data_IF_844217936650
#
_entry.id   IF_844217936650
#
_cell.length_a   1.000
_cell.length_b   1.000
_cell.length_c   1.000
_cell.angle_alpha   90.00
_cell.angle_beta   90.00
_cell.angle_gamma   90.00
#
_symmetry.space_group_name_H-M   'P 1'
#
loop_
_entity.id
_entity.type
_entity.pdbx_description
1 polymer ?
#
# COMPACT_ATOMS: atom_id res chain seq x y z
N UNK A 1 -15.84 2.78 26.84
CA UNK A 1 -15.92 1.68 28.03
C UNK A 1 -15.74 2.02 29.39
N UNK A 2 -16.43 1.80 30.59
CA UNK A 2 -15.43 2.37 31.82
C UNK A 2 -14.57 1.66 32.49
N UNK A 3 -13.48 2.18 32.46
CA UNK A 3 -12.25 1.74 33.50
C UNK A 3 -12.12 0.92 34.45
N UNK A 4 -12.82 1.44 35.53
CA UNK A 4 -13.07 1.43 36.35
C UNK A 4 -13.78 -0.10 36.84
N UNK A 5 -14.58 -0.35 36.31
CA UNK A 5 -15.71 -1.70 36.22
C UNK A 5 -14.54 -2.65 35.47
N UNK A 6 -13.79 -2.40 34.16
CA UNK A 6 -12.77 -3.29 33.98
C UNK A 6 -11.79 -3.32 35.07
N UNK A 7 -11.25 -2.63 35.60
CA UNK A 7 -10.00 -2.67 36.76
C UNK A 7 -10.28 -3.67 38.00
N UNK A 8 -11.72 -3.28 38.09
CA UNK A 8 -12.68 -4.57 39.47
C UNK A 8 -12.45 -5.82 38.87
N UNK A 9 -13.07 -5.97 37.51
CA UNK A 9 -12.74 -7.25 37.18
C UNK A 9 -12.02 -7.84 36.59
N UNK A 10 -10.80 -7.18 36.60
CA UNK A 10 -9.30 -7.75 36.47
C UNK A 10 -8.49 -8.13 37.73
N UNK A 11 -9.15 -7.39 39.04
CA UNK A 11 -8.87 -7.12 40.56
C UNK A 11 -8.94 -8.90 41.02
N UNK A 12 -10.73 -8.98 40.60
CA UNK A 12 -11.43 -9.75 40.93
C UNK A 12 -10.61 -11.55 40.53
N UNK A 13 -10.06 -11.68 39.37
CA UNK A 13 -9.51 -12.54 38.60
C UNK A 13 -7.88 -13.08 39.53
N UNK A 14 -7.50 -12.22 40.37
CA UNK A 14 -7.04 -12.07 41.47
C UNK A 14 -6.84 -12.67 42.74
N UNK A 15 -7.93 -12.28 42.83
CA UNK A 15 -8.44 -13.26 44.51
C UNK A 15 -7.87 -14.44 44.94
N UNK A 16 -7.84 -14.77 46.08
CA UNK A 16 -8.00 -16.52 46.58
C UNK A 16 -9.20 -17.24 46.37
N UNK A 17 -10.55 -16.61 46.27
CA UNK A 17 -11.76 -17.39 46.17
C UNK A 17 -11.41 -17.60 44.90
N UNK A 18 -11.96 -18.92 44.37
CA UNK A 18 -11.97 -19.45 42.92
C UNK A 18 -13.36 -19.06 42.62
N UNK A 19 -14.79 -19.29 43.35
CA UNK A 19 -16.04 -18.89 43.06
C UNK A 19 -15.47 -17.77 42.41
N UNK A 20 -15.24 -16.59 43.02
CA UNK A 20 -14.74 -15.01 42.56
C UNK A 20 -14.37 -14.75 41.45
N UNK A 21 -12.95 -15.69 41.01
CA UNK A 21 -12.22 -16.06 39.92
C UNK A 21 -13.23 -16.11 38.61
N UNK A 22 -13.63 -17.33 38.92
CA UNK A 22 -14.30 -17.77 37.84
C UNK A 22 -15.40 -17.06 37.21
N UNK A 23 -16.80 -16.16 38.38
CA UNK A 23 -17.63 -15.00 38.10
C UNK A 23 -16.78 -14.19 36.81
N UNK A 24 -15.76 -13.46 37.44
CA UNK A 24 -14.66 -12.54 36.68
C UNK A 24 -14.20 -12.91 35.58
N UNK A 25 -14.02 -14.04 35.61
CA UNK A 25 -13.16 -14.33 34.10
C UNK A 25 -14.33 -14.51 33.07
N UNK A 26 -15.88 -14.76 33.42
CA UNK A 26 -16.68 -15.28 32.89
C UNK A 26 -17.58 -13.49 32.26
N UNK A 27 -17.67 -12.66 33.39
CA UNK A 27 -17.97 -11.62 33.12
C UNK A 27 -16.91 -10.88 31.60
N UNK A 28 -15.57 -10.62 32.06
CA UNK A 28 -14.63 -10.53 31.06
C UNK A 28 -14.71 -11.08 29.53
N UNK A 29 -15.36 -12.46 29.83
CA UNK A 29 -15.12 -13.33 28.50
C UNK A 29 -16.99 -12.31 27.85
N UNK A 30 -17.67 -11.89 29.04
CA UNK A 30 -18.97 -11.44 27.97
C UNK A 30 -18.90 -9.69 27.84
N UNK A 31 -18.19 -8.97 28.24
CA UNK A 31 -17.32 -7.93 28.01
C UNK A 31 -16.08 -7.96 26.94
N UNK A 32 -15.92 -8.63 26.34
CA UNK A 32 -14.45 -8.92 25.53
C UNK A 32 -14.90 -8.43 24.08
N UNK A 33 -16.56 -8.66 23.88
CA UNK A 33 -17.37 -8.46 22.34
C UNK A 33 -17.67 -7.04 22.62
N UNK A 34 -17.64 -6.04 23.57
CA UNK A 34 -18.48 -4.88 23.62
C UNK A 34 -17.08 -4.27 23.17
N UNK A 35 -17.74 -2.88 22.15
CA UNK A 35 -16.54 -2.25 21.25
C UNK A 35 -15.77 -1.54 23.09
N UNK A 36 -14.48 -1.28 22.15
CA UNK A 36 -13.69 -0.53 23.74
C UNK A 36 -13.42 -1.30 24.59
N UNK A 37 -13.56 -2.78 24.79
CA UNK A 37 -12.97 -3.55 25.33
C UNK A 37 -11.31 -3.54 25.45
N UNK A 38 -10.98 -3.63 24.00
CA UNK A 38 -9.24 -3.58 23.98
C UNK A 38 -8.85 -2.25 24.31
N UNK A 39 -8.91 -1.03 23.71
CA UNK A 39 -9.01 -0.43 24.62
C UNK A 39 -8.59 0.18 25.84
N UNK A 40 -9.68 0.04 26.85
CA UNK A 40 -10.10 0.31 27.97
C UNK A 40 -8.90 -0.68 28.68
N UNK A 41 -8.93 -2.44 27.75
CA UNK A 41 -7.58 -2.73 28.56
C UNK A 41 -5.68 -2.43 27.80
N UNK A 42 -5.53 -1.30 27.16
CA UNK A 42 -4.44 -0.89 26.83
C UNK A 42 -4.31 0.64 27.68
N UNK A 43 -5.75 1.07 28.24
CA UNK A 43 -5.70 2.32 29.49
C UNK A 43 -4.78 2.02 30.68
N UNK A 44 -5.59 0.30 30.55
CA UNK A 44 -5.01 -0.22 32.29
C UNK A 44 -3.42 -0.16 32.37
N UNK A 45 -3.35 -1.07 31.69
CA UNK A 45 -1.87 -1.51 30.58
C UNK A 45 -0.96 -0.09 30.87
N UNK A 46 -1.20 0.77 30.18
CA UNK A 46 -0.38 2.61 30.14
C UNK A 46 -0.39 2.82 31.51
N UNK A 47 -1.10 2.75 32.00
CA UNK A 47 -1.23 3.31 33.69
C UNK A 47 -0.41 3.02 34.59
N UNK A 48 0.41 3.01 34.52
CA UNK A 48 2.46 3.07 35.24
C UNK A 48 2.36 3.39 36.07
N UNK A 49 1.63 4.81 37.08
CA UNK A 49 0.92 5.81 38.23
C UNK A 49 0.78 5.24 39.64
N UNK A 50 1.12 6.14 40.15
CA UNK A 50 0.52 5.43 41.54
C UNK A 50 -0.64 5.03 41.68
N UNK A 51 -1.28 3.85 41.60
CA UNK A 51 -2.92 4.39 41.79
C UNK A 51 -3.34 2.60 41.38
N UNK A 52 -2.29 1.65 40.34
CA UNK A 52 -3.15 0.09 39.54
C UNK A 52 -1.69 -0.89 40.63
N UNK A 53 -2.18 -1.63 40.84
CA UNK A 53 -1.67 -3.03 40.70
C UNK A 53 -0.95 -3.58 39.91
N UNK A 54 0.44 -3.63 40.00
CA UNK A 54 1.34 -4.39 39.27
C UNK A 54 0.71 -5.37 38.18
N UNK A 55 -0.05 -6.53 39.59
CA UNK A 55 -0.46 -7.42 39.12
C UNK A 55 -1.98 -7.59 38.04
N UNK A 56 -2.66 -6.28 38.23
CA UNK A 56 -3.93 -6.26 37.32
C UNK A 56 -3.18 -5.97 36.19
N UNK A 57 -2.31 -5.05 35.89
CA UNK A 57 -1.51 -4.62 35.16
C UNK A 57 -1.20 -5.57 34.40
N UNK A 58 -0.71 -6.69 34.65
CA UNK A 58 -0.29 -7.86 34.00
C UNK A 58 -1.40 -9.05 33.70
N UNK A 59 -1.74 -9.22 34.23
CA UNK A 59 -3.68 -10.09 33.85
C UNK A 59 -4.06 -9.17 32.79
N UNK A 60 -4.18 -7.94 33.24
CA UNK A 60 -5.07 -7.68 31.52
C UNK A 60 -4.03 -7.42 30.77
N UNK A 61 -2.77 -7.28 30.24
CA UNK A 61 -1.93 -7.19 29.43
C UNK A 61 -1.76 -8.77 28.83
N UNK A 62 -2.21 -9.47 29.91
CA UNK A 62 -2.18 -11.36 29.57
C UNK A 62 -3.44 -11.13 28.51
N UNK A 63 -4.59 -11.52 29.35
CA UNK A 63 -5.93 -11.08 28.60
C UNK A 63 -5.77 -10.48 27.51
N UNK A 64 -5.32 -9.11 27.32
CA UNK A 64 -4.75 -8.45 26.06
C UNK A 64 -4.04 -9.30 24.69
N UNK A 65 -3.12 -9.78 25.13
CA UNK A 65 -2.47 -10.67 24.15
C UNK A 65 -2.88 -12.00 23.72
N UNK A 66 -3.71 -12.43 24.37
CA UNK A 66 -4.51 -13.64 24.40
C UNK A 66 -5.95 -13.54 23.28
N UNK A 67 -6.04 -12.46 23.59
CA UNK A 67 -7.89 -12.20 22.72
C UNK A 67 -7.16 -11.65 21.58
N UNK A 68 -5.80 -10.89 21.00
CA UNK A 68 -5.34 -10.25 20.13
C UNK A 68 -4.80 -11.52 19.41
N UNK A 69 -4.11 -12.41 19.45
CA UNK A 69 -3.34 -13.18 19.32
C UNK A 69 -4.34 -14.78 18.73
N UNK A 70 -5.23 -14.82 19.24
CA UNK A 70 -6.92 -16.07 19.08
C UNK A 70 -7.43 -15.01 18.12
N UNK A 71 -7.68 -13.83 17.83
CA UNK A 71 -9.16 -13.13 17.23
C UNK A 71 -8.63 -12.17 16.39
N UNK A 72 -7.39 -12.27 16.22
CA UNK A 72 -6.96 -11.20 14.89
C UNK A 72 -7.76 -11.52 13.25
N UNK A 73 -7.33 -12.19 13.25
CA UNK A 73 -7.45 -13.15 12.10
C UNK A 73 -9.20 -13.31 11.79
N UNK A 74 -9.10 -13.14 10.15
CA UNK A 74 -10.59 -12.96 10.08
C UNK A 74 -11.24 -14.37 9.77
N UNK A 75 -10.74 -15.16 10.43
CA UNK A 75 -11.50 -17.07 9.99
C UNK A 75 -11.98 -17.34 11.09
N UNK A 76 -12.19 -16.37 12.75
CA UNK A 76 -12.43 -16.96 13.71
C UNK A 76 -13.74 -16.31 14.25
N UNK A 77 -14.47 -17.34 14.40
CA UNK A 77 -16.13 -16.71 14.97
C UNK A 77 -16.40 -16.22 16.14
N UNK A 78 -15.24 -15.60 16.86
CA UNK A 78 -15.10 -14.42 17.96
C UNK A 78 -13.58 -13.43 17.15
N UNK A 79 -13.86 -13.22 15.66
CA UNK A 79 -13.21 -12.22 15.31
C UNK A 79 -13.31 -10.75 16.47
N UNK A 80 -12.17 -9.99 16.28
CA UNK A 80 -12.02 -8.98 16.78
C UNK A 80 -12.43 -7.77 15.37
N UNK A 81 -13.57 -6.86 16.29
CA UNK A 81 -14.03 -5.65 15.03
C UNK A 81 -13.16 -5.27 14.11
N UNK A 82 -13.36 -4.86 12.90
CA UNK A 82 -12.26 -4.07 12.23
C UNK A 82 -12.34 -2.91 13.18
N UNK A 83 -13.37 -2.06 13.60
CA UNK A 83 -13.19 -0.72 14.26
C UNK A 83 -12.08 -0.52 15.06
N UNK A 84 -11.96 -1.60 16.17
CA UNK A 84 -11.32 -1.47 17.47
C UNK A 84 -9.55 -1.95 16.75
N UNK A 85 -9.50 -2.73 15.38
CA UNK A 85 -8.17 -2.88 15.03
C UNK A 85 -7.41 -1.43 14.97
N UNK A 86 -8.06 -0.52 14.46
CA UNK A 86 -6.72 1.08 14.00
C UNK A 86 -6.46 1.55 15.59
N UNK A 87 -7.64 1.55 16.95
CA UNK A 87 -7.20 1.85 18.08
C UNK A 87 -5.82 1.10 18.72
N UNK A 88 -6.16 -0.37 18.26
CA UNK A 88 -4.87 -1.53 18.86
C UNK A 88 -3.32 -1.14 18.13
N UNK A 89 -3.56 -0.53 16.60
CA UNK A 89 -2.62 -0.42 15.81
C UNK A 89 -1.72 1.10 16.53
N UNK A 90 -2.98 2.02 16.52
CA UNK A 90 -2.33 3.47 17.10
C UNK A 90 -1.85 3.58 18.57
N UNK A 91 -2.49 2.27 19.61
CA UNK A 91 -1.58 2.86 20.96
C UNK A 91 -0.95 2.12 21.53
N UNK A 92 -0.77 0.60 20.79
CA UNK A 92 0.22 -0.44 21.19
C UNK A 92 1.47 -0.19 21.34
N UNK A 93 2.24 0.66 20.71
CA UNK A 93 3.25 1.04 20.79
C UNK A 93 3.49 2.26 21.73
N UNK A 94 2.95 3.24 21.98
CA UNK A 94 3.31 4.02 23.26
C UNK A 94 3.00 2.94 24.55
N UNK A 95 1.87 2.24 24.53
CA UNK A 95 1.94 1.49 25.78
C UNK A 95 2.85 0.64 26.30
N UNK A 96 3.64 -0.09 24.58
CA UNK A 96 5.08 -0.85 25.32
C UNK A 96 6.15 -0.11 25.75
N UNK A 97 6.47 1.44 25.21
CA UNK A 97 7.13 1.92 25.75
C UNK A 97 7.01 2.21 27.15
N UNK A 98 5.90 3.01 27.32
CA UNK A 98 5.30 3.00 28.81
C UNK A 98 5.87 1.60 29.82
N UNK A 99 5.14 1.02 29.40
CA UNK A 99 5.23 -0.46 30.08
C UNK A 99 6.92 -0.72 31.05
N UNK A 100 6.94 -2.16 31.77
CA UNK A 100 7.98 -2.14 32.69
C UNK A 100 7.77 -3.48 31.93
N UNK A 101 9.69 -4.17 32.16
CA UNK A 101 10.00 -5.46 31.11
C UNK A 101 9.02 -6.44 31.14
N UNK A 102 8.43 -7.14 32.55
CA UNK A 102 7.79 -7.97 32.66
C UNK A 102 6.16 -7.90 31.85
N UNK A 103 5.55 -6.30 31.58
CA UNK A 103 4.49 -6.47 31.00
C UNK A 103 5.12 -6.27 29.48
N UNK A 104 5.89 -5.37 28.82
CA UNK A 104 6.95 -5.61 27.40
C UNK A 104 6.76 -7.05 27.12
N UNK A 105 7.45 -7.79 27.61
CA UNK A 105 6.99 -9.37 27.51
C UNK A 105 6.09 -10.02 26.79
N UNK A 106 4.93 -9.62 27.41
CA UNK A 106 3.37 -10.25 27.39
C UNK A 106 3.00 -9.13 25.89
N UNK A 107 3.31 -7.87 25.64
CA UNK A 107 2.87 -7.37 24.93
C UNK A 107 3.87 -7.65 22.70
N UNK A 108 4.90 -8.05 23.33
CA UNK A 108 5.70 -8.51 22.08
C UNK A 108 5.18 -9.54 21.47
N UNK A 109 4.59 -10.53 21.30
CA UNK A 109 3.61 -11.30 20.67
C UNK A 109 2.88 -10.48 20.01
N UNK A 110 1.98 -9.56 20.41
CA UNK A 110 0.97 -8.56 19.93
C UNK A 110 1.61 -8.44 18.53
N UNK A 111 2.70 -7.45 18.85
CA UNK A 111 3.73 -6.91 17.67
C UNK A 111 4.05 -7.82 16.32
N UNK A 112 4.26 -9.00 16.49
CA UNK A 112 4.50 -10.04 15.74
C UNK A 112 2.98 -10.76 14.90
N UNK A 113 1.55 -10.06 15.40
CA UNK A 113 0.62 -10.64 14.80
C UNK A 113 0.36 -9.31 13.80
N UNK A 114 0.51 -8.02 14.46
CA UNK A 114 0.44 -6.94 13.56
C UNK A 114 1.46 -6.93 12.46
N UNK A 115 2.73 -7.10 12.59
CA UNK A 115 3.92 -6.75 11.86
C UNK A 115 3.40 -8.06 10.85
N UNK A 116 2.87 -9.12 10.63
CA UNK A 116 2.88 -10.57 10.18
C UNK A 116 1.49 -9.93 9.11
N UNK A 117 0.35 -9.03 9.61
CA UNK A 117 -0.65 -8.95 9.05
C UNK A 117 -0.64 -7.48 7.59
N UNK A 118 0.46 -6.47 8.57
CA UNK A 118 0.93 -5.65 7.83
C UNK A 118 1.99 -6.22 6.54
N UNK A 119 2.92 -7.00 6.89
CA UNK A 119 3.24 -7.33 5.48
C UNK A 119 2.68 -8.18 4.34
N UNK A 120 1.83 -9.20 4.92
CA UNK A 120 0.97 -9.63 4.11
C UNK A 120 -0.10 -8.53 3.26
N UNK A 121 -0.41 -7.76 3.88
CA UNK A 121 -1.45 -6.76 3.06
C UNK A 121 -0.29 -6.03 1.97
N UNK A 122 1.08 -5.48 2.71
CA UNK A 122 1.74 -4.79 1.96
C UNK A 122 2.39 -5.92 0.65
N UNK A 123 2.59 -6.97 0.31
CA UNK A 123 2.82 -8.40 -0.14
C UNK A 123 1.78 -8.36 -1.37
N UNK A 124 0.36 -8.28 -1.07
CA UNK A 124 -0.70 -8.52 -1.92
C UNK A 124 -1.12 -7.15 -2.91
N UNK A 125 -1.09 -6.26 -1.98
CA UNK A 125 -0.62 -4.96 -2.90
C UNK A 125 0.16 -4.82 -3.60
N UNK A 126 1.38 -5.28 -3.30
CA UNK A 126 2.57 -5.25 -4.49
C UNK A 126 1.98 -6.38 -5.87
N UNK A 127 2.46 -7.50 -5.78
CA UNK A 127 1.84 -8.47 -5.96
C UNK A 127 0.34 -8.11 -7.44
N UNK A 128 -0.20 -7.02 -6.45
CA UNK A 128 -1.42 -6.43 -7.61
C UNK A 128 -1.10 -5.68 -8.75
N UNK A 129 0.46 -4.82 -8.27
CA UNK A 129 0.72 -3.70 -8.98
C UNK A 129 1.43 -4.07 -10.17
N UNK A 130 2.40 -5.50 -9.57
CA UNK A 130 3.14 -5.91 -10.46
C UNK A 130 2.71 -6.42 -11.76
N UNK A 131 1.47 -6.42 -12.31
CA UNK A 131 1.52 -6.49 -13.49
C UNK A 131 1.10 -5.47 -14.09
N UNK A 132 0.93 -3.89 -13.53
CA UNK A 132 0.62 -2.97 -14.20
C UNK A 132 1.97 -2.14 -14.24
N UNK A 133 3.34 -2.76 -13.83
CA UNK A 133 4.73 -1.72 -13.94
C UNK A 133 5.22 -1.89 -15.55
N UNK A 134 5.11 -0.48 -16.16
CA UNK A 134 5.74 -0.48 -17.81
C UNK A 134 7.29 0.23 -17.69
N UNK A 135 7.29 0.79 -16.96
CA UNK A 135 8.73 1.56 -16.29
C UNK A 135 9.81 0.51 -16.23
N UNK A 136 11.48 0.95 -17.18
CA UNK A 136 12.15 -0.06 -16.50
C UNK A 136 12.80 -0.36 -15.59
N UNK A 137 13.10 1.06 -14.62
CA UNK A 137 13.55 0.96 -13.46
C UNK A 137 12.58 0.13 -12.21
N UNK A 138 11.10 0.39 -12.03
CA UNK A 138 10.38 0.04 -11.41
C UNK A 138 10.23 -2.16 -11.87
N UNK A 139 10.40 -2.13 -12.93
CA UNK A 139 10.58 -3.54 -13.12
C UNK A 139 11.96 -4.30 -12.29
N UNK A 140 12.80 -3.34 -12.80
CA UNK A 140 14.55 -3.75 -12.28
C UNK A 140 14.66 -3.98 -11.16
N UNK A 141 14.05 -3.19 -10.13
CA UNK A 141 13.85 -2.85 -8.76
C UNK A 141 12.87 -3.79 -8.09
N UNK A 142 11.79 -4.11 -8.66
CA UNK A 142 10.98 -5.26 -8.15
C UNK A 142 11.50 -6.76 -8.53
N UNK A 143 11.99 -6.82 -9.38
CA UNK A 143 13.11 -8.05 -9.47
C UNK A 143 13.70 -7.91 -8.95
N UNK A 144 14.75 -7.34 -8.13
CA UNK A 144 16.16 -7.15 -7.31
C UNK A 144 15.54 -7.34 -6.09
N UNK A 145 14.48 -6.59 -5.37
CA UNK A 145 13.52 -6.63 -4.27
C UNK A 145 13.28 -8.26 -4.02
N UNK A 146 12.47 -8.72 -5.15
CA UNK A 146 12.15 -10.20 -4.84
C UNK A 146 13.17 -11.43 -4.92
N UNK A 147 14.26 -11.02 -5.97
CA UNK A 147 15.29 -11.97 -5.79
C UNK A 147 15.79 -11.64 -4.34
N UNK A 148 16.46 -10.73 -3.76
CA UNK A 148 16.97 -10.58 -1.92
C UNK A 148 15.66 -11.14 -1.28
N UNK A 149 14.86 -10.93 -1.57
CA UNK A 149 13.40 -11.32 -0.32
C UNK A 149 13.49 -13.10 -0.51
N UNK A 150 13.64 -13.76 -1.71
CA UNK A 150 14.01 -14.93 -1.67
C UNK A 150 15.44 -15.37 -1.27
N UNK A 151 16.62 -14.59 -1.39
CA UNK A 151 17.64 -15.23 -1.60
C UNK A 151 17.66 -15.20 0.31
N UNK A 152 17.03 -14.77 0.92
CA UNK A 152 17.80 -14.27 2.24
C UNK A 152 17.04 -15.19 3.33
N UNK A 153 17.17 -16.21 3.64
CA UNK A 153 16.39 -17.14 4.96
C UNK A 153 15.52 -16.44 6.00
N UNK A 154 15.70 -15.78 6.38
CA UNK A 154 15.58 -14.82 7.83
C UNK A 154 14.04 -14.68 7.23
N UNK A 155 13.97 -13.45 5.90
CA UNK A 155 12.88 -13.28 5.21
C UNK A 155 12.31 -13.96 4.69
N UNK A 156 12.45 -14.86 4.09
CA UNK A 156 11.56 -16.05 3.13
C UNK A 156 11.17 -16.62 3.88
N UNK A 157 11.31 -17.58 5.43
CA UNK A 157 10.70 -18.50 6.33
C UNK A 157 10.15 -17.37 6.90
N UNK A 158 10.17 -15.69 7.03
CA UNK A 158 9.19 -15.36 7.61
C UNK A 158 7.52 -15.11 7.28
N UNK A 159 7.67 -14.92 5.55
CA UNK A 159 6.38 -15.17 4.43
C UNK A 159 5.45 -16.36 5.03
N UNK A 160 4.32 -15.96 4.82
CA UNK A 160 3.34 -16.45 4.71
C UNK A 160 3.15 -17.57 3.28
N UNK A 161 2.73 -18.90 3.39
CA UNK A 161 2.81 -19.91 2.39
C UNK A 161 1.81 -19.23 0.94
N UNK A 162 0.78 -18.38 1.32
CA UNK A 162 0.26 -18.28 0.17
C UNK A 162 1.04 -16.92 -0.50
N UNK A 163 2.09 -15.76 0.28
CA UNK A 163 2.86 -14.86 -0.52
C UNK A 163 4.08 -16.06 -1.03
N UNK A 164 4.34 -17.22 -0.72
CA UNK A 164 5.41 -17.79 -1.35
C UNK A 164 5.15 -18.23 -2.64
N UNK A 165 3.85 -19.14 -2.69
CA UNK A 165 3.37 -19.33 -3.94
C UNK A 165 2.60 -18.31 -4.97
N UNK A 166 2.91 -16.68 -4.84
CA UNK A 166 2.89 -15.54 -6.08
C UNK A 166 4.20 -15.33 -6.08
N UNK A 167 5.57 -15.44 -5.54
CA UNK A 167 6.58 -15.06 -5.49
C UNK A 167 7.28 -15.22 -6.96
N UNK A 168 7.25 -16.76 -7.07
CA UNK A 168 7.53 -17.07 -8.76
C UNK A 168 6.97 -16.47 -10.01
N UNK A 169 5.18 -16.70 -9.92
CA UNK A 169 4.65 -15.99 -10.60
C UNK A 169 4.73 -14.30 -11.08
N UNK A 170 5.04 -13.74 -9.52
CA UNK A 170 5.55 -12.64 -9.87
C UNK A 170 6.89 -12.57 -10.54
N UNK A 171 7.69 -13.24 -10.79
CA UNK A 171 9.07 -12.98 -10.97
C UNK A 171 8.68 -13.07 -12.36
N UNK A 172 8.23 -14.37 -12.95
CA UNK A 172 7.64 -14.27 -14.08
C UNK A 172 7.58 -13.13 -14.71
N UNK A 173 6.32 -12.76 -13.87
CA UNK A 173 5.14 -11.50 -15.08
C UNK A 173 6.67 -10.43 -15.21
N UNK A 174 7.16 -9.88 -14.21
CA UNK A 174 7.92 -8.90 -14.06
C UNK A 174 9.26 -9.21 -15.29
N UNK A 175 9.76 -10.50 -15.55
CA UNK A 175 10.49 -10.74 -16.95
C UNK A 175 10.31 -11.14 -18.19
N UNK A 176 8.77 -11.24 -17.97
CA UNK A 176 7.90 -11.02 -19.63
C UNK A 176 7.93 -9.86 -19.98
N UNK A 177 7.75 -8.72 -18.92
CA UNK A 177 7.47 -7.79 -19.34
C UNK A 177 8.45 -6.74 -19.43
N UNK A 178 9.78 -6.96 -18.96
CA UNK A 178 10.83 -6.07 -19.02
C UNK A 178 11.72 -5.96 -20.35
N UNK A 179 11.25 -6.94 -21.04
CA UNK A 179 12.05 -6.62 -22.63
C UNK A 179 11.02 -5.62 -23.05
N UNK A 180 9.70 -5.80 -23.45
CA UNK A 180 8.81 -4.45 -24.16
C UNK A 180 9.42 -3.12 -23.45
N UNK A 181 9.38 -3.08 -22.00
CA UNK A 181 9.70 -2.00 -21.50
C UNK A 181 11.32 -1.41 -21.63
N UNK A 182 12.43 -2.20 -21.66
CA UNK A 182 13.36 -1.63 -22.35
C UNK A 182 13.58 -1.48 -23.77
N UNK A 183 12.32 -2.01 -24.49
CA UNK A 183 12.23 -1.85 -26.37
C UNK A 183 11.77 0.06 -26.18
N UNK A 184 10.52 -0.27 -25.42
CA UNK A 184 9.70 1.07 -25.39
C UNK A 184 11.11 2.43 -24.88
N UNK A 185 11.34 1.77 -24.04
CA UNK A 185 12.93 3.03 -23.21
C UNK A 185 13.57 3.40 -24.38
N UNK A 186 14.21 2.31 -24.66
CA UNK A 186 15.12 2.74 -26.08
C UNK A 186 14.73 4.10 -26.99
N UNK A 187 13.45 3.29 -27.82
CA UNK A 187 12.71 4.01 -28.61
C UNK A 187 12.21 5.75 -27.94
N UNK A 188 11.81 5.63 -26.77
CA UNK A 188 11.56 7.08 -26.18
C UNK A 188 13.41 7.99 -26.12
N UNK A 189 14.13 7.31 -26.06
CA UNK A 189 15.21 7.78 -25.68
C UNK A 189 16.24 8.30 -27.08
N UNK A 190 15.93 7.86 -28.43
CA UNK A 190 16.16 7.73 -29.50
C UNK A 190 15.35 8.88 -29.95
N UNK A 191 13.83 8.97 -30.11
CA UNK A 191 13.09 9.47 -30.14
C UNK A 191 12.96 11.33 -29.58
N UNK A 192 13.30 11.35 -28.28
CA UNK A 192 13.72 11.75 -27.46
C UNK A 192 14.25 13.36 -28.34
N UNK A 193 13.88 14.54 -28.57
CA UNK A 193 14.02 15.48 -29.37
C UNK A 193 13.91 16.92 -28.45
N UNK A 194 14.78 17.76 -28.30
CA UNK A 194 14.66 18.96 -27.76
C UNK A 194 13.60 19.53 -28.82
N UNK A 195 12.72 19.67 -29.56
CA UNK A 195 11.52 20.46 -30.12
C UNK A 195 10.41 20.00 -29.05
N UNK A 196 10.24 18.86 -28.56
CA UNK A 196 9.25 18.11 -27.54
C UNK A 196 8.84 18.88 -26.41
N UNK A 197 9.55 19.67 -25.81
CA UNK A 197 9.30 20.54 -24.85
C UNK A 197 9.68 21.85 -25.27
N UNK A 198 9.54 22.41 -26.38
CA UNK A 198 9.40 23.51 -26.81
C UNK A 198 7.84 23.82 -27.77
N UNK A 199 6.81 23.10 -27.36
CA UNK A 199 5.94 22.92 -27.74
C UNK A 199 4.84 23.99 -26.67
N UNK A 200 5.96 24.28 -26.01
CA UNK A 200 4.94 25.67 -25.16
C UNK A 200 5.14 27.04 -25.70
N UNK A 201 6.27 27.21 -26.33
CA UNK A 201 6.25 28.03 -27.12
C UNK A 201 4.87 29.24 -28.21
N UNK A 202 4.17 28.31 -28.75
CA UNK A 202 2.74 28.81 -29.27
C UNK A 202 2.20 29.64 -28.63
N UNK A 203 2.10 29.71 -27.22
CA UNK A 203 1.44 30.63 -26.32
C UNK A 203 1.33 32.16 -26.00
N UNK A 204 2.69 32.14 -26.54
CA UNK A 204 3.50 33.62 -26.46
C UNK A 204 3.21 34.52 -28.23
N UNK A 205 2.57 34.18 -29.19
CA UNK A 205 2.44 34.47 -30.06
C UNK A 205 1.14 35.11 -30.44
N UNK A 206 0.15 35.07 -29.68
CA UNK A 206 -1.07 35.67 -30.03
C UNK A 206 -2.16 36.32 -28.95
N UNK A 207 -0.97 37.47 -28.13
CA UNK A 207 -1.13 38.75 -27.05
C UNK A 207 -0.67 39.90 -27.70
N UNK A 208 -0.75 40.11 -29.11
CA UNK A 208 -0.44 41.42 -29.96
C UNK A 208 -1.41 42.00 -30.64
N UNK A 209 -2.82 41.36 -30.92
CA UNK A 209 -3.97 41.24 -31.61
C UNK A 209 -5.72 41.34 -30.51
N UNK A 210 -5.36 41.98 -29.15
CA UNK A 210 -6.88 42.05 -28.37
C UNK A 210 -6.76 43.95 -29.33
N UNK A 211 -8.21 43.20 -30.82
CA UNK A 211 -8.88 44.96 -30.58
C UNK A 211 -9.45 45.12 -29.44
N UNK A 212 -8.98 46.33 -29.06
CA UNK A 212 -9.80 47.29 -28.16
C UNK A 212 -11.32 47.98 -28.40
N UNK A 213 -12.09 47.13 -28.04
CA UNK A 213 -13.38 47.17 -28.27
C UNK A 213 -13.89 48.50 -27.05
N UNK A 214 -14.03 49.57 -28.01
CA UNK A 214 -14.71 50.87 -27.33
C UNK A 214 -15.68 50.77 -26.73
N UNK A 215 -15.83 51.71 -25.45
CA UNK A 215 -17.04 51.86 -24.54
C UNK A 215 -17.84 52.20 -25.16
N UNK A 216 -18.20 52.67 -26.46
CA UNK A 216 -19.45 52.72 -27.10
C UNK A 216 -20.42 51.56 -27.41
N UNK A 217 -19.28 51.09 -28.02
CA UNK A 217 -19.79 49.25 -28.36
C UNK A 217 -20.12 48.65 -27.64
N UNK A 218 -19.66 48.47 -26.22
CA UNK A 218 -20.29 47.88 -25.07
C UNK A 218 -21.87 48.39 -24.74
N UNK A 219 -21.87 49.74 -24.97
CA UNK A 219 -23.18 50.55 -24.22
C UNK A 219 -23.97 50.08 -25.54
N UNK A 220 -23.98 50.17 -26.74
CA UNK A 220 -24.68 49.99 -27.73
C UNK A 220 -25.19 48.23 -27.49
N UNK A 221 -24.57 47.49 -27.26
CA UNK A 221 -25.22 46.05 -26.85
C UNK A 221 -25.94 45.77 -25.39
N UNK A 222 -25.52 46.27 -24.73
CA UNK A 222 -26.40 46.97 -23.37
C UNK A 222 -27.93 47.56 -23.22
N UNK A 223 -27.76 48.49 -24.12
CA UNK A 223 -29.48 49.22 -24.60
C UNK A 223 -30.17 48.49 -25.95
N UNK A 224 -29.45 47.34 -26.29
CA UNK A 224 -30.71 46.23 -26.65
C UNK A 224 -31.36 45.24 -25.82
N UNK A 225 -31.03 44.96 -24.86
CA UNK A 225 -32.20 44.50 -23.48
C UNK A 225 -33.16 45.53 -22.86
N UNK A 226 -34.33 45.57 -24.18
CA UNK A 226 -35.68 45.95 -23.87
C UNK A 226 -36.86 45.09 -24.66
N UNK A 227 -37.22 43.65 -23.76
CA UNK A 227 -37.91 43.17 -24.44
C UNK A 227 -37.27 42.06 -25.01
N UNK A 228 -37.42 40.63 -24.63
CA UNK A 228 -37.79 39.61 -25.10
C UNK A 228 -37.84 38.36 -24.01
N UNK A 229 -38.68 37.48 -24.32
CA UNK A 229 -38.44 36.23 -23.33
C UNK A 229 -37.80 35.43 -23.10
N UNK A 230 -37.24 34.84 -22.12
CA UNK A 230 -36.29 33.46 -21.55
C UNK A 230 -36.47 32.34 -22.12
N UNK A 231 -36.02 32.72 -23.35
CA UNK A 231 -35.81 31.47 -24.10
C UNK A 231 -34.99 30.21 -23.36
N UNK A 232 -35.15 29.38 -23.32
CA UNK A 232 -34.43 28.33 -22.26
C UNK A 232 -33.41 27.48 -23.04
N UNK A 233 -33.37 27.70 -24.10
CA UNK A 233 -32.50 27.54 -25.73
C UNK A 233 -31.39 28.56 -25.55
N UNK A 234 -31.38 29.86 -25.18
CA UNK A 234 -29.82 30.47 -24.75
C UNK A 234 -29.45 30.51 -23.18
N UNK A 235 -30.28 29.99 -22.31
CA UNK A 235 -29.37 29.36 -21.55
C UNK A 235 -28.96 27.86 -21.48
N UNK A 236 -29.23 27.18 -22.30
CA UNK A 236 -28.95 26.01 -22.50
C UNK A 236 -27.33 26.28 -23.63
N UNK A 237 -27.39 27.03 -24.43
CA UNK A 237 -26.55 28.05 -25.34
C UNK A 237 -25.25 27.89 -24.88
N UNK A 238 -25.06 29.17 -23.64
CA UNK A 238 -24.66 29.64 -22.75
C UNK A 238 -23.56 28.61 -22.06
N UNK A 239 -24.56 27.24 -21.34
CA UNK A 239 -24.21 26.65 -20.87
C UNK A 239 -23.46 24.74 -20.90
N UNK A 240 -24.06 24.93 -22.71
CA UNK A 240 -22.88 24.13 -23.62
C UNK A 240 -21.71 24.63 -23.83
N UNK A 241 -21.78 26.11 -24.13
CA UNK A 241 -20.42 26.58 -24.50
C UNK A 241 -19.46 26.78 -22.92
N UNK A 242 -20.43 26.94 -21.97
CA UNK A 242 -19.71 26.23 -20.80
C UNK A 242 -18.49 25.54 -20.53
N UNK A 243 -19.44 24.21 -20.71
CA UNK A 243 -19.16 22.91 -20.97
C UNK A 243 -18.33 22.52 -21.84
N UNK A 244 -18.07 22.99 -22.64
CA UNK A 244 -17.38 22.88 -24.17
C UNK A 244 -15.84 23.74 -23.46
N UNK A 245 -15.82 24.71 -23.32
CA UNK A 245 -14.93 25.44 -22.43
C UNK A 245 -14.30 25.29 -21.27
N UNK A 246 -14.76 24.26 -20.33
CA UNK A 246 -14.01 23.38 -19.32
C UNK A 246 -13.95 22.55 -19.83
N UNK A 247 -13.90 21.80 -20.57
CA UNK A 247 -13.52 20.73 -21.64
C UNK A 247 -12.12 20.66 -22.12
N UNK A 248 -12.42 22.23 -22.71
CA UNK A 248 -10.95 22.52 -23.68
C UNK A 248 -10.13 22.59 -22.34
N UNK A 249 -10.36 23.29 -21.04
CA UNK A 249 -9.29 23.98 -19.85
C UNK A 249 -9.15 22.43 -19.43
N UNK A 250 -9.68 21.44 -19.24
CA UNK A 250 -9.34 20.07 -18.97
C UNK A 250 -7.91 19.67 -19.52
N UNK A 251 -8.48 19.15 -21.08
CA UNK A 251 -7.53 19.34 -21.81
C UNK A 251 -6.29 20.02 -22.27
N UNK A 252 -6.07 21.39 -21.40
CA UNK A 252 -5.42 22.09 -21.55
C UNK A 252 -4.26 21.97 -20.54
N UNK A 253 -4.15 20.65 -19.77
CA UNK A 253 -3.23 20.52 -18.87
C UNK A 253 -2.91 21.25 -18.00
N UNK A 254 -3.16 22.11 -17.66
CA UNK A 254 -3.37 22.67 -16.30
C UNK A 254 -4.22 22.46 -14.86
N UNK A 255 -4.90 21.64 -14.88
CA UNK A 255 -5.73 21.54 -13.80
C UNK A 255 -6.34 19.86 -13.62
N UNK A 256 -5.06 18.56 -14.18
CA UNK A 256 -5.00 17.07 -14.47
C UNK A 256 -3.67 17.05 -13.46
N UNK A 257 -4.04 17.79 -12.09
CA UNK A 257 -2.84 17.04 -11.10
C UNK A 257 -3.10 15.71 -10.96
N UNK A 258 -4.71 14.89 -11.03
CA UNK A 258 -4.98 12.91 -10.96
C UNK A 258 -4.38 12.78 -12.08
N UNK A 259 -3.78 13.12 -12.92
CA UNK A 259 -3.53 12.61 -14.14
C UNK A 259 -2.03 12.77 -15.11
N UNK A 260 -1.28 13.27 -13.98
CA UNK A 260 0.37 13.01 -14.29
C UNK A 260 0.64 12.03 -14.44
N UNK A 261 0.55 10.88 -15.80
CA UNK A 261 1.30 9.94 -15.90
C UNK A 261 2.14 9.68 -15.51
N UNK A 262 3.15 8.91 -14.47
CA UNK A 262 4.17 8.93 -13.94
C UNK A 262 5.33 8.60 -15.22
N UNK A 263 6.13 9.51 -15.73
CA UNK A 263 6.78 9.25 -17.12
C UNK A 263 8.34 8.95 -16.64
N UNK A 264 8.90 7.66 -17.13
CA UNK A 264 10.14 7.79 -16.43
C UNK A 264 10.76 8.59 -17.48
N UNK A 265 11.54 9.20 -17.20
CA UNK A 265 12.38 10.09 -17.55
C UNK A 265 13.29 9.57 -18.75
N UNK A 266 13.65 9.45 -19.86
CA UNK A 266 14.66 8.87 -20.89
C UNK A 266 15.59 9.17 -20.72
N UNK A 267 16.40 10.63 -20.23
CA UNK A 267 17.95 11.37 -20.33
C UNK A 267 18.41 10.86 -18.58
N UNK A 268 17.51 10.79 -17.99
CA UNK A 268 17.87 10.80 -16.52
C UNK A 268 18.67 9.25 -16.24
N UNK A 269 20.07 9.48 -15.80
CA UNK A 269 20.92 8.37 -15.62
C UNK A 269 20.62 8.18 -14.16
N UNK A 270 20.26 6.58 -14.03
CA UNK A 270 20.29 5.80 -12.42
C UNK A 270 21.68 5.13 -12.41
N UNK A 271 21.65 4.51 -11.12
CA UNK A 271 22.68 3.52 -11.05
C UNK A 271 21.70 1.60 -11.60
N UNK A 272 20.77 1.93 -11.38
CA UNK A 272 19.87 0.75 -11.92
C UNK A 272 19.86 0.61 -13.77
N UNK A 273 20.58 1.69 -14.38
CA UNK A 273 21.09 2.02 -15.90
C UNK A 273 22.20 0.79 -16.20
N UNK A 274 23.41 0.40 -15.77
CA UNK A 274 24.37 -0.60 -15.29
C UNK A 274 23.97 -2.13 -15.57
N UNK A 275 22.71 -1.99 -14.36
CA UNK A 275 22.09 -3.43 -13.63
C UNK A 275 21.79 -4.05 -14.95
N UNK A 276 22.37 -5.53 -15.17
CA UNK A 276 21.55 -6.68 -16.10
C UNK A 276 20.63 -7.56 -14.80
N UNK A 277 19.69 -7.11 -15.30
CA UNK A 277 18.60 -7.97 -14.14
C UNK A 277 18.05 -9.36 -15.03
N UNK A 278 19.13 -9.74 -16.03
CA UNK A 278 18.82 -10.98 -17.04
C UNK A 278 19.68 -11.81 -15.98
N UNK A 279 21.17 -11.40 -16.34
CA UNK A 279 22.19 -11.94 -15.84
C UNK A 279 22.22 -12.40 -13.93
N UNK A 280 21.44 -11.36 -12.97
CA UNK A 280 21.14 -11.48 -11.78
C UNK A 280 20.17 -12.57 -11.39
N UNK A 281 19.00 -12.77 -12.13
CA UNK A 281 17.98 -13.99 -12.23
C UNK A 281 18.75 -14.88 -12.58
N UNK A 282 19.60 -15.57 -13.67
CA UNK A 282 20.24 -16.81 -13.62
C UNK A 282 21.05 -17.07 -12.57
N UNK A 283 21.91 -16.31 -12.27
CA UNK A 283 23.22 -16.39 -11.22
C UNK A 283 22.12 -16.91 -9.75
N UNK A 284 21.45 -16.35 -10.03
CA UNK A 284 20.34 -16.61 -8.53
C UNK A 284 19.37 -17.35 -8.71
N UNK A 285 18.73 -18.65 -10.31
CA UNK A 285 18.47 -19.15 -10.20
C UNK A 285 19.31 -20.58 -10.15
N UNK A 286 20.45 -20.62 -10.81
CA UNK A 286 21.32 -21.12 -10.60
C UNK A 286 22.04 -21.71 -9.27
N UNK A 287 22.03 -20.62 -8.05
CA UNK A 287 23.02 -20.22 -7.02
C UNK A 287 21.49 -21.13 -6.24
N UNK A 288 20.05 -20.77 -6.27
CA UNK A 288 18.92 -21.15 -5.86
C UNK A 288 18.85 -22.50 -5.43
N UNK A 289 18.48 -22.57 -6.88
CA UNK A 289 18.29 -24.38 -7.31
C UNK A 289 19.58 -25.75 -6.47
N UNK A 290 21.00 -24.93 -6.70
CA UNK A 290 22.67 -25.81 -5.89
C UNK A 290 22.26 -25.73 -4.43
N UNK A 291 22.20 -24.81 -3.97
CA UNK A 291 22.14 -23.98 -2.50
C UNK A 291 20.77 -24.64 -1.51
N UNK A 292 19.81 -23.86 -2.47
CA UNK A 292 18.77 -24.04 -1.83
C UNK A 292 17.27 -24.69 -2.37
N UNK A 293 17.67 -26.07 -2.51
CA UNK A 293 16.78 -27.28 -3.60
C UNK A 293 14.92 -26.98 -3.15
N UNK A 294 15.04 -26.90 -1.59
CA UNK A 294 13.66 -26.99 -1.55
C UNK A 294 12.90 -25.13 -1.41
N UNK A 295 13.87 -24.41 -1.32
CA UNK A 295 13.11 -22.86 -1.47
C UNK A 295 13.02 -23.04 -3.17
N UNK A 296 13.77 -23.37 -4.06
CA UNK A 296 13.37 -23.49 -5.18
C UNK A 296 12.11 -24.05 -5.65
N UNK A 297 11.87 -25.38 -4.98
CA UNK A 297 10.68 -26.26 -5.34
C UNK A 297 9.44 -25.14 -4.92
N UNK A 298 9.41 -24.65 -3.91
CA UNK A 298 8.54 -23.66 -3.15
C UNK A 298 8.31 -22.77 -4.03
N UNK A 299 9.09 -22.34 -4.66
CA UNK A 299 8.76 -20.69 -5.04
C UNK A 299 8.37 -20.93 -6.70
N UNK A 300 8.96 -22.06 -7.30
CA UNK A 300 8.56 -22.41 -8.63
C UNK A 300 8.36 -23.67 -8.84
N UNK A 301 7.96 -24.44 -8.54
CA UNK A 301 7.36 -25.85 -8.39
C UNK A 301 5.83 -25.39 -9.41
N UNK A 302 5.06 -24.57 -8.35
CA UNK A 302 3.74 -24.07 -9.02
C UNK A 302 3.49 -23.45 -10.08
N UNK A 303 4.88 -23.44 -11.38
CA UNK A 303 4.55 -22.42 -12.42
C UNK A 303 4.28 -23.23 -13.57
N UNK A 304 3.19 -22.94 -14.08
CA UNK A 304 2.59 -23.49 -15.68
C UNK A 304 3.68 -23.89 -16.37
N UNK A 305 3.13 -24.62 -17.39
CA UNK A 305 4.09 -24.89 -18.58
C UNK A 305 5.09 -23.71 -19.20
N UNK A 306 4.30 -22.99 -19.76
CA UNK A 306 4.07 -22.00 -20.54
C UNK A 306 5.64 -20.72 -19.60
N UNK A 307 5.49 -21.19 -18.25
CA UNK A 307 6.08 -19.99 -17.17
C UNK A 307 7.57 -20.64 -17.19
N UNK A 308 7.04 -22.29 -16.84
CA UNK A 308 8.71 -22.88 -16.88
C UNK A 308 9.83 -22.54 -18.24
N UNK A 309 9.03 -22.60 -19.36
CA UNK A 309 9.41 -22.18 -20.67
C UNK A 309 10.20 -20.67 -20.24
N UNK A 310 9.75 -19.83 -19.68
CA UNK A 310 10.16 -18.27 -19.79
C UNK A 310 11.22 -18.74 -18.84
N UNK A 311 11.34 -19.51 -17.51
CA UNK A 311 12.52 -19.37 -16.08
C UNK A 311 13.78 -20.23 -17.39
N UNK A 312 13.21 -21.12 -18.39
CA UNK A 312 14.52 -21.75 -19.20
C UNK A 312 14.74 -20.82 -20.17
N UNK A 313 14.05 -19.97 -20.88
CA UNK A 313 14.66 -19.44 -21.74
C UNK A 313 15.27 -17.92 -21.32
N UNK A 314 15.01 -17.25 -20.15
CA UNK A 314 15.84 -16.55 -19.33
C UNK A 314 16.98 -16.74 -19.05
N UNK A 315 17.37 -18.09 -18.94
CA UNK A 315 18.37 -18.70 -19.10
C UNK A 315 19.62 -18.58 -20.60
N UNK A 316 18.62 -19.26 -21.59
CA UNK A 316 19.23 -19.20 -22.74
C UNK A 316 19.68 -18.19 -24.08
N UNK A 317 18.67 -17.24 -23.42
CA UNK A 317 17.95 -16.28 -25.13
C UNK A 317 19.09 -15.05 -25.10
N UNK A 318 20.35 -15.53 -24.78
CA UNK A 318 21.28 -14.04 -25.26
C UNK A 318 22.59 -14.66 -25.40
N UNK A 319 22.54 -16.30 -26.18
CA UNK A 319 23.93 -16.49 -27.31
C UNK A 319 23.00 -15.84 -28.72
N UNK A 320 22.00 -15.02 -28.79
CA UNK A 320 21.65 -14.88 -30.18
C UNK A 320 21.57 -13.53 -29.83
N UNK A 321 22.01 -12.43 -29.57
CA UNK A 321 21.82 -11.04 -29.78
C UNK A 321 23.38 -10.02 -28.68
N UNK A 322 24.33 -11.03 -29.45
CA UNK A 322 25.67 -10.84 -29.94
C UNK A 322 25.90 -10.10 -31.65
#
# INVERSE_FOLDING_TARGET
MDAQFLLQCFSATLQADQSVRTQAEAELRRLVITPGFLGGCLDIIASTGEGIDPAIRKAAAVFFKNRVIKNWSQNSPNKIDEDEKPVIKDRILPVLVASDYNTKQQLIPVLRVLEREMLNNFFRRWFTLIPMLKRVFDLKLSIMGLISLISDPNAFNSLDQSIVEHLGTSLVALFSELPNALESFAKKRQTFSYTDFSSSQDYYQNWDDEDELSAEAVSEYLASEDSVDKDENSTQAYMNFLLEENSKLKNSGFYDEDEEQIVEDPLVTTPLDNIDAFQIFREFGGSLQANNPKTYTLVFGTLNDSQQNINGKSGEGLDSAK
#
